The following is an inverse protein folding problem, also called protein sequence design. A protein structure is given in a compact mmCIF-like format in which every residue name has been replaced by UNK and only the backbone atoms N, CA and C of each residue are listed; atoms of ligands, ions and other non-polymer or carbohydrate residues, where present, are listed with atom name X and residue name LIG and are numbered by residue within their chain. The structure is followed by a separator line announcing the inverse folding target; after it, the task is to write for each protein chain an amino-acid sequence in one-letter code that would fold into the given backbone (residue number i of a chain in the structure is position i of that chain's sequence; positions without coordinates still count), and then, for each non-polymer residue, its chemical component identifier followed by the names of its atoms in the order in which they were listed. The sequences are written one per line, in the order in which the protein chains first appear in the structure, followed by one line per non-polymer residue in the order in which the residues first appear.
data_IF_633125316834
#
_entry.id   IF_633125316834
#
_cell.length_a   1.000
_cell.length_b   1.000
_cell.length_c   1.000
_cell.angle_alpha   90.00
_cell.angle_beta   90.00
_cell.angle_gamma   90.00
#
_symmetry.space_group_name_H-M   'P 1'
#
loop_
_entity.id
_entity.type
_entity.pdbx_description
1 polymer ?
#
# COMPACT_ATOMS: atom_id res chain seq x y z
N UNK A 1 -2.07 21.80 12.44
CA UNK A 1 -0.91 22.43 11.09
C UNK A 1 -1.20 21.40 9.70
N UNK A 2 -1.25 21.60 8.84
CA UNK A 2 -1.24 21.12 7.87
C UNK A 2 -0.10 20.89 7.01
N UNK A 3 -0.02 19.69 6.57
CA UNK A 3 1.23 19.12 5.65
C UNK A 3 1.32 18.87 4.67
N UNK A 4 2.11 19.25 3.74
CA UNK A 4 2.26 19.18 1.84
C UNK A 4 2.83 17.52 1.96
N UNK A 5 2.88 16.74 1.40
CA UNK A 5 2.98 15.43 0.70
C UNK A 5 3.88 16.26 -0.58
N UNK A 6 5.19 15.80 -0.93
CA UNK A 6 5.99 15.48 -1.58
C UNK A 6 4.60 15.16 -2.87
N UNK A 7 5.39 15.03 -4.65
CA UNK A 7 4.48 14.41 -5.65
C UNK A 7 4.39 13.14 -5.60
N UNK A 8 5.56 12.86 -4.94
CA UNK A 8 5.86 10.79 -5.30
C UNK A 8 5.09 11.00 -3.92
N UNK A 9 5.16 11.15 -2.85
CA UNK A 9 4.30 11.04 -1.37
C UNK A 9 2.88 10.56 -1.65
N UNK A 10 2.28 11.64 -3.03
CA UNK A 10 0.93 11.62 -3.30
C UNK A 10 0.70 10.69 -4.16
N UNK A 11 1.73 10.46 -4.82
CA UNK A 11 1.21 9.16 -6.07
C UNK A 11 1.24 8.41 -4.99
N UNK A 12 2.17 7.69 -4.13
CA UNK A 12 2.48 6.46 -3.45
C UNK A 12 1.14 6.04 -2.66
N UNK A 13 0.54 7.58 -2.27
CA UNK A 13 -0.82 7.36 -1.31
C UNK A 13 -2.00 7.39 -2.29
N UNK A 14 -2.15 7.48 -3.82
CA UNK A 14 -2.81 7.37 -4.70
C UNK A 14 -2.68 5.82 -4.82
N UNK A 15 -1.46 5.87 -5.40
CA UNK A 15 -1.56 3.96 -5.57
C UNK A 15 -2.34 2.89 -4.00
N UNK A 16 -1.70 3.26 -3.20
CA UNK A 16 -2.20 2.75 -2.31
C UNK A 16 -3.46 2.46 -1.81
N UNK A 17 -4.23 3.84 -2.42
CA UNK A 17 -5.61 4.07 -2.10
C UNK A 17 -6.22 3.09 -3.23
N UNK A 18 -5.44 2.93 -4.46
CA UNK A 18 -5.88 2.17 -5.50
C UNK A 18 -6.30 0.22 -5.29
N UNK A 19 -5.11 0.53 -4.60
CA UNK A 19 -5.02 -1.12 -4.09
C UNK A 19 -5.83 -1.84 -3.09
N UNK A 20 -6.16 -0.97 -2.32
CA UNK A 20 -7.13 -1.11 -1.20
C UNK A 20 -8.65 -1.28 -2.12
N UNK A 21 -8.90 -0.26 -2.82
CA UNK A 21 -9.73 -0.61 -3.59
C UNK A 21 -10.37 -1.69 -4.73
N UNK A 22 -9.07 -2.17 -5.29
CA UNK A 22 -9.35 -3.09 -5.97
C UNK A 22 -9.30 -4.37 -5.18
N UNK A 23 -9.18 -4.28 -3.98
CA UNK A 23 -8.67 -5.62 -3.61
C UNK A 23 -10.22 -5.75 -1.98
N UNK A 24 -10.87 -4.49 -1.72
CA UNK A 24 -12.41 -4.78 -1.42
C UNK A 24 -12.19 -4.09 0.11
N UNK A 25 -11.08 -3.59 0.44
CA UNK A 25 -10.61 -3.24 1.73
C UNK A 25 -11.47 -1.95 1.86
N UNK A 26 -11.59 -1.31 2.82
CA UNK A 26 -12.45 -0.25 3.43
C UNK A 26 -11.45 0.97 4.72
N UNK A 27 -10.72 0.10 4.05
CA UNK A 27 -9.38 1.19 5.00
C UNK A 27 -8.27 1.17 3.94
N UNK A 28 -6.86 1.91 4.72
CA UNK A 28 -5.35 2.58 4.15
C UNK A 28 -4.73 1.79 5.00
N UNK A 29 -4.64 0.81 5.08
CA UNK A 29 -3.26 0.33 5.84
C UNK A 29 -1.59 0.33 5.68
N UNK A 30 -1.13 0.10 6.54
CA UNK A 30 0.61 0.06 6.20
C UNK A 30 0.59 -0.23 5.26
N UNK A 31 0.11 -1.79 4.93
CA UNK A 31 0.82 -2.90 3.89
C UNK A 31 0.13 -2.20 2.84
N UNK A 32 -1.39 -0.76 2.93
CA UNK A 32 -1.50 -0.68 1.12
C UNK A 32 0.09 0.71 0.89
N UNK A 33 0.21 1.09 2.09
CA UNK A 33 1.16 2.12 1.73
C UNK A 33 2.69 1.51 1.36
N UNK A 34 2.56 0.67 1.72
CA UNK A 34 4.31 -0.30 1.58
C UNK A 34 3.78 -0.41 0.12
N UNK A 35 2.90 -0.81 -0.31
CA UNK A 35 3.01 -1.23 -1.84
C UNK A 35 2.80 0.02 -3.07
N UNK A 36 2.13 0.86 -2.11
CA UNK A 36 2.28 2.21 -3.00
C UNK A 36 3.38 2.89 -3.44
N UNK A 37 4.42 2.83 -1.98
CA UNK A 37 5.68 3.17 -2.39
C UNK A 37 6.59 2.24 -3.20
N UNK A 38 6.71 1.15 -2.74
CA UNK A 38 7.03 0.37 -4.55
C UNK A 38 6.60 0.55 -5.62
N UNK A 39 5.42 0.52 -5.61
CA UNK A 39 4.92 0.77 -7.27
C UNK A 39 5.00 2.13 -7.71
N UNK A 40 5.44 3.45 -7.14
CA UNK A 40 5.91 4.89 -7.00
C UNK A 40 6.71 4.78 -8.26
N UNK A 41 7.95 4.00 -7.12
CA UNK A 41 9.01 3.09 -7.93
C UNK A 41 10.09 4.54 -7.68
N UNK A 42 10.02 5.61 -7.11
CA UNK A 42 11.27 7.04 -7.66
C UNK A 42 12.08 6.65 -6.34
N UNK A 43 11.33 6.52 -4.83
CA UNK A 43 11.88 7.19 -4.03
C UNK A 43 12.93 6.49 -3.22
N UNK A 44 13.54 6.40 -2.11
CA UNK A 44 14.13 6.03 -1.46
C UNK A 44 13.53 4.82 -0.85
N UNK A 45 12.26 4.70 0.17
CA UNK A 45 11.75 3.65 0.07
C UNK A 45 11.77 2.46 -1.08
N UNK A 46 11.28 3.09 -2.28
CA UNK A 46 11.27 1.76 -2.88
C UNK A 46 12.26 1.33 -3.85
N UNK A 47 13.55 2.38 -3.64
CA UNK A 47 14.75 1.61 -3.91
C UNK A 47 15.32 0.53 -2.70
N UNK A 48 14.97 0.80 -1.46
CA UNK A 48 15.24 -0.45 -0.86
C UNK A 48 14.76 -1.26 -0.73
N UNK A 49 13.36 -1.32 -1.32
CA UNK A 49 12.69 -2.62 -1.69
C UNK A 49 12.96 -3.33 -2.96
N UNK A 50 13.62 -2.46 -3.41
CA UNK A 50 14.19 -2.83 -4.88
C UNK A 50 14.59 -3.81 -4.41
N UNK A 51 16.07 -3.24 -3.71
CA UNK A 51 17.26 -3.65 -3.75
C UNK A 51 17.23 -5.06 -2.54
N UNK A 52 16.37 -5.56 -2.06
CA UNK A 52 15.70 -6.66 -1.78
C UNK A 52 14.93 -7.75 -2.61
N UNK A 53 14.85 -7.12 -3.66
CA UNK A 53 14.56 -8.37 -4.76
C UNK A 53 12.88 -8.77 -4.76
N UNK A 54 12.14 -7.27 -3.96
CA UNK A 54 10.64 -7.51 -4.17
C UNK A 54 9.93 -6.77 -4.83
N UNK A 55 9.22 -7.17 -5.63
CA UNK A 55 8.43 -6.29 -6.68
C UNK A 55 6.97 -6.29 -5.81
N UNK A 56 6.20 -4.86 -6.64
CA UNK A 56 5.03 -4.53 -5.91
C UNK A 56 4.00 -5.46 -5.75
N UNK A 57 3.87 -6.44 -7.08
CA UNK A 57 3.36 -7.79 -7.31
C UNK A 57 3.41 -8.80 -6.38
N UNK A 58 4.74 -8.93 -6.16
CA UNK A 58 4.66 -9.45 -4.62
C UNK A 58 4.42 -9.29 -3.49
N UNK A 59 4.19 -7.65 -3.21
CA UNK A 59 3.29 -7.17 -1.97
C UNK A 59 2.18 -7.48 -2.10
N UNK A 60 1.46 -7.10 -3.01
CA UNK A 60 0.40 -7.52 -3.29
C UNK A 60 -0.23 -8.77 -2.87
N UNK A 61 0.44 -9.68 -3.39
CA UNK A 61 -0.09 -11.03 -3.42
C UNK A 61 -0.21 -11.64 -1.93
N UNK A 62 1.06 -10.95 -0.94
CA UNK A 62 1.46 -11.25 0.57
C UNK A 62 0.15 -10.37 0.91
N UNK A 63 -0.44 -9.32 0.75
CA UNK A 63 -1.51 -8.71 1.68
C UNK A 63 -2.88 -9.31 0.96
N UNK A 64 -3.12 -9.87 -0.09
CA UNK A 64 -3.77 -11.15 -0.06
C UNK A 64 -3.88 -12.14 0.60
N UNK A 65 -2.49 -12.92 0.75
CA UNK A 65 -2.68 -13.92 1.49
C UNK A 65 -2.74 -13.34 2.95
N UNK A 66 -2.44 -12.77 3.39
CA UNK A 66 -2.54 -12.34 4.91
C UNK A 66 -4.03 -11.60 5.71
N UNK A 67 -4.00 -11.17 4.62
CA UNK A 67 -5.57 -10.13 4.88
C UNK A 67 -6.78 -10.75 4.62
N UNK A 68 -7.04 -10.98 3.22
CA UNK A 68 -7.70 -11.54 2.15
C UNK A 68 -8.18 -10.17 1.37
N UNK A 69 -9.56 -10.04 0.64
CA UNK A 69 -9.93 -9.37 0.12
C UNK A 69 -11.56 -9.49 0.23
N UNK A 70 -11.76 -8.48 -0.04
CA UNK A 70 -13.15 -7.82 0.27
C UNK A 70 -13.77 -7.72 1.31
N UNK A 71 -15.12 -7.65 1.42
CA UNK A 71 -15.63 -7.18 3.16
C UNK A 71 -15.76 -8.11 4.17
N UNK A 72 -15.01 -9.44 4.27
CA UNK A 72 -15.14 -10.09 5.48
C UNK A 72 -13.97 -9.54 6.09
N UNK A 73 -13.46 -8.27 5.79
CA UNK A 73 -12.66 -8.05 6.49
C UNK A 73 -12.56 -6.55 7.82
N UNK A 74 -12.52 -7.63 9.05
CA UNK A 74 -13.69 -6.09 10.02
C UNK A 74 -12.78 -5.35 10.34
N UNK A 75 -13.29 -4.32 10.01
CA UNK A 75 -12.62 -2.94 10.54
C UNK A 75 -11.86 -2.74 12.06
N UNK A 76 -12.39 -3.18 12.35
CA UNK A 76 -12.10 -3.34 13.68
C UNK A 76 -10.76 -3.97 14.62
N UNK A 77 -10.74 -5.03 13.56
CA UNK A 77 -9.54 -5.91 14.15
C UNK A 77 -8.14 -5.34 13.20
N UNK A 78 -8.12 -4.33 11.74
CA UNK A 78 -7.37 -3.88 11.36
C UNK A 78 -7.42 -3.04 11.68
N UNK A 79 -7.96 -2.20 11.95
CA UNK A 79 -7.86 -0.87 12.05
C UNK A 79 -6.39 0.36 11.95
N UNK A 80 -7.15 1.10 11.93
CA UNK A 80 -5.61 1.91 11.92
C UNK A 80 -6.42 3.62 12.04
#
# INVERSE_FOLDING_TARGET
MIYKFTSRAEKALELANDLAMELGHNYIGTEHLLYGLAKEGTGVASKVIEMQDVTPEQIKEEIEVLIGVGSEIDVETVGF
#
